data_IF_192751927980
#
_entry.id   IF_192751927980
#
_cell.length_a   1.000
_cell.length_b   1.000
_cell.length_c   1.000
_cell.angle_alpha   90.00
_cell.angle_beta   90.00
_cell.angle_gamma   90.00
#
_symmetry.space_group_name_H-M   'P 1'
#
loop_
_entity.id
_entity.type
_entity.pdbx_description
1 polymer ?
#
# COMPACT_ATOMS: atom_id res chain seq x y z
N UNK A 1 6.79 2.69 -16.25
CA UNK A 1 5.98 2.59 -15.26
C UNK A 1 4.51 2.13 -15.10
N UNK A 2 4.16 1.09 -14.04
CA UNK A 2 3.41 0.38 -14.75
C UNK A 2 1.80 0.91 -14.18
N UNK A 3 2.05 2.51 -12.81
CA UNK A 3 0.75 2.86 -13.19
C UNK A 3 0.31 3.58 -14.08
N UNK A 4 0.93 3.75 -15.34
CA UNK A 4 0.31 5.02 -16.23
C UNK A 4 -0.82 3.33 -16.93
N UNK A 5 -0.33 2.54 -17.53
CA UNK A 5 -1.43 1.50 -17.76
C UNK A 5 -2.51 0.99 -17.30
N UNK A 6 -1.77 0.46 -15.91
CA UNK A 6 -2.48 0.22 -14.70
C UNK A 6 -3.02 1.02 -13.52
N UNK A 7 -3.67 2.18 -13.76
CA UNK A 7 -4.24 3.38 -12.44
C UNK A 7 -5.11 2.72 -11.75
N UNK A 8 -6.12 1.96 -12.04
CA UNK A 8 -7.02 0.92 -11.48
C UNK A 8 -6.26 0.28 -10.37
N UNK A 9 -5.23 -0.59 -10.77
CA UNK A 9 -5.05 -1.49 -10.14
C UNK A 9 -4.01 -0.88 -9.06
N UNK A 10 -3.43 -0.11 -9.44
CA UNK A 10 -2.31 0.52 -8.20
C UNK A 10 -3.62 1.11 -7.51
N UNK A 11 -4.71 1.63 -7.64
CA UNK A 11 -5.34 2.21 -6.25
C UNK A 11 -5.77 0.92 -5.64
N UNK A 12 -6.43 -0.21 -6.13
CA UNK A 12 -6.90 -1.07 -5.38
C UNK A 12 -5.62 -1.79 -4.73
N UNK A 13 -4.38 -1.89 -5.14
CA UNK A 13 -2.95 -2.24 -4.50
C UNK A 13 -2.84 -1.45 -3.22
N UNK A 14 -2.88 -0.42 -3.41
CA UNK A 14 -2.83 1.25 -2.74
C UNK A 14 -3.46 1.33 -1.65
N UNK A 15 -4.92 0.70 -1.48
CA UNK A 15 -6.16 0.55 -1.07
C UNK A 15 -5.88 -0.91 0.03
N UNK A 16 -5.70 -2.39 -0.74
CA UNK A 16 -4.73 -3.35 0.33
C UNK A 16 -3.48 -3.53 1.15
N UNK A 17 -2.99 -2.50 1.04
CA UNK A 17 -1.56 -2.44 1.70
C UNK A 17 -2.15 -1.37 3.01
N UNK A 18 -3.20 -0.64 2.76
CA UNK A 18 -3.63 0.27 3.85
C UNK A 18 -4.45 -0.76 5.01
N UNK A 19 -5.32 -1.13 4.28
CA UNK A 19 -5.59 -3.05 4.60
C UNK A 19 -4.58 -3.80 5.68
N UNK A 20 -3.80 -3.95 4.72
CA UNK A 20 -2.72 -5.14 5.66
C UNK A 20 -1.96 -4.70 6.28
N UNK A 21 -1.29 -3.03 6.42
CA UNK A 21 -1.05 -2.41 7.42
C UNK A 21 -2.11 -2.56 9.09
N UNK A 22 -3.13 -2.76 9.00
CA UNK A 22 -3.90 -2.34 10.20
C UNK A 22 -3.87 -1.35 10.67
N UNK A 23 -3.57 -0.28 9.72
CA UNK A 23 -3.62 1.53 9.86
C UNK A 23 -5.02 2.21 9.68
N UNK A 24 -5.27 2.68 10.47
CA UNK A 24 -6.68 3.77 10.30
C UNK A 24 -6.59 4.22 8.77
N UNK A 25 -7.61 4.03 7.93
CA UNK A 25 -9.33 4.04 8.15
C UNK A 25 -9.23 2.40 8.91
N UNK A 26 -8.44 1.63 8.50
CA UNK A 26 -8.86 -0.06 8.39
C UNK A 26 -8.10 -0.78 10.28
N UNK A 27 -8.57 0.22 10.72
CA UNK A 27 -7.69 0.16 12.14
C UNK A 27 -8.59 -0.84 12.73
N UNK A 28 -9.37 -1.82 12.62
CA UNK A 28 -10.19 -2.87 13.41
C UNK A 28 -9.97 -3.41 14.57
N UNK A 29 -8.87 -4.27 14.45
CA UNK A 29 -8.09 -5.26 15.53
C UNK A 29 -7.81 -4.46 16.45
N UNK A 30 -7.11 -3.33 16.24
CA UNK A 30 -6.89 -2.03 17.53
C UNK A 30 -8.16 -1.20 17.94
N UNK A 31 -8.83 -1.19 17.80
CA UNK A 31 -10.48 -0.48 18.32
C UNK A 31 -11.12 -1.20 18.66
N UNK A 32 -11.14 -2.34 18.16
CA UNK A 32 -12.26 -3.60 19.27
C UNK A 32 -11.47 -3.93 20.65
N UNK A 33 -9.90 -3.69 20.58
CA UNK A 33 -8.51 -3.56 21.49
C UNK A 33 -9.19 -2.45 22.10
N UNK A 34 -8.95 -1.10 21.71
CA UNK A 34 -9.27 -0.04 22.23
C UNK A 34 -10.28 0.37 23.38
N UNK A 35 -11.31 -0.74 23.29
CA UNK A 35 -12.54 -0.45 24.28
C UNK A 35 -12.32 -1.32 25.35
N UNK A 36 -10.75 -2.06 25.90
CA UNK A 36 -10.40 -2.47 27.19
C UNK A 36 -8.81 -2.58 26.50
N UNK A 37 -8.01 -1.44 26.23
CA UNK A 37 -6.68 -0.99 25.98
C UNK A 37 -5.75 -2.66 24.93
N UNK A 38 -6.56 -3.30 24.68
CA UNK A 38 -5.74 -4.61 23.55
C UNK A 38 -4.77 -5.01 24.21
N UNK A 39 -3.87 -5.39 23.35
CA UNK A 39 -2.77 -5.80 23.34
C UNK A 39 -1.42 -4.51 24.11
N UNK A 40 -1.61 -3.49 24.31
CA UNK A 40 -1.57 -2.69 25.41
C UNK A 40 -1.25 -2.64 26.52
N UNK A 41 -2.32 -3.17 27.34
CA UNK A 41 -3.06 -3.71 27.82
C UNK A 41 -1.89 -4.78 28.60
N UNK A 42 -2.21 -5.94 27.99
CA UNK A 42 -0.68 -7.54 28.11
C UNK A 42 0.71 -7.31 28.12
N UNK A 43 0.88 -6.35 27.10
CA UNK A 43 2.83 -6.01 26.94
C UNK A 43 3.00 -4.48 27.54
N UNK A 44 3.82 -5.28 28.92
CA UNK A 44 4.97 -4.09 29.18
C UNK A 44 6.43 -3.59 28.28
N UNK A 45 6.49 -2.36 28.35
CA UNK A 45 7.63 -1.82 27.36
C UNK A 45 8.49 -2.23 26.42
N UNK A 46 9.40 -3.26 26.39
CA UNK A 46 9.64 -3.78 25.37
C UNK A 46 9.37 -4.50 24.33
N UNK A 47 8.44 -5.72 25.07
CA UNK A 47 7.03 -5.80 24.50
C UNK A 47 6.22 -5.04 22.95
N UNK A 48 5.81 -4.19 23.97
CA UNK A 48 4.88 -3.11 23.39
C UNK A 48 5.97 -2.69 22.10
N UNK A 49 6.94 -2.00 22.67
CA UNK A 49 8.14 -1.54 21.48
C UNK A 49 8.55 -2.19 20.34
N UNK A 50 8.59 -3.61 20.49
CA UNK A 50 8.45 -4.17 19.53
C UNK A 50 7.21 -4.26 18.49
N UNK A 51 6.26 -4.79 18.59
CA UNK A 51 5.35 -4.52 18.15
C UNK A 51 4.90 -3.00 17.51
N UNK A 52 4.77 -1.94 17.81
CA UNK A 52 5.29 -0.60 17.42
C UNK A 52 5.82 -0.34 16.46
N UNK A 53 7.30 -1.03 16.53
CA UNK A 53 8.35 -1.04 15.42
C UNK A 53 8.03 -2.24 14.31
N UNK A 54 7.30 -3.48 14.54
CA UNK A 54 7.20 -4.52 13.85
C UNK A 54 5.86 -3.09 12.64
N UNK A 55 4.65 -2.99 13.60
CA UNK A 55 4.06 -2.15 12.50
C UNK A 55 4.31 -1.26 11.43
N UNK A 56 5.37 -0.17 12.03
CA UNK A 56 5.74 1.11 11.41
C UNK A 56 6.73 0.24 10.16
N UNK A 57 7.75 -0.79 10.47
CA UNK A 57 8.30 -1.54 9.55
C UNK A 57 7.47 -2.26 8.48
N UNK A 58 6.52 -2.67 8.98
CA UNK A 58 5.39 -2.76 7.77
C UNK A 58 4.86 -1.90 6.98
N UNK A 59 4.81 -1.09 7.32
CA UNK A 59 4.23 0.25 6.89
C UNK A 59 5.22 0.41 5.73
N UNK A 60 6.55 0.75 5.93
CA UNK A 60 7.73 0.83 5.36
C UNK A 60 7.74 0.09 3.93
N UNK A 61 7.78 -1.38 4.47
CA UNK A 61 7.81 -2.55 3.77
C UNK A 61 6.67 -2.13 2.90
N UNK A 62 5.23 -1.99 2.74
CA UNK A 62 4.57 -1.71 1.68
C UNK A 62 4.50 -1.35 1.38
N UNK A 63 5.27 0.22 1.45
CA UNK A 63 5.44 1.73 0.48
C UNK A 63 6.43 0.99 -0.42
N UNK A 64 7.20 0.60 0.07
CA UNK A 64 8.50 0.05 -0.75
C UNK A 64 8.21 -1.06 -1.51
N UNK A 65 7.67 -1.99 -1.31
CA UNK A 65 6.53 -2.68 -2.60
C UNK A 65 5.66 -2.02 -3.95
N UNK A 66 4.85 -1.26 -3.04
CA UNK A 66 4.01 0.00 -4.19
C UNK A 66 4.91 0.28 -5.24
N UNK A 67 6.02 1.04 -4.22
CA UNK A 67 7.23 2.14 -5.19
C UNK A 67 7.50 1.08 -6.28
N UNK A 68 8.11 -0.18 -5.98
CA UNK A 68 8.89 -0.75 -7.12
C UNK A 68 8.04 -1.51 -7.94
N UNK A 69 6.24 -1.60 -7.86
CA UNK A 69 5.74 -2.49 -8.60
C UNK A 69 5.21 -1.81 -9.57
N UNK A 70 4.60 -0.47 -8.85
CA UNK A 70 4.05 0.50 -9.79
C UNK A 70 4.68 2.07 -10.36
N UNK A 71 5.65 2.78 -9.16
CA UNK A 71 6.70 3.52 -9.37
C UNK A 71 7.62 3.53 -9.83
N UNK A 72 8.09 2.21 -10.37
CA UNK A 72 9.00 1.88 -11.21
C UNK A 72 10.44 1.89 -10.46
N UNK A 73 10.64 1.48 -9.14
CA UNK A 73 11.35 1.58 -8.12
C UNK A 73 12.62 2.82 -8.35
N UNK A 74 13.53 2.36 -8.65
CA UNK A 74 15.10 3.15 -9.02
C UNK A 74 14.87 4.21 -10.01
N UNK A 75 14.15 3.75 -11.04
CA UNK A 75 14.25 4.55 -12.36
C UNK A 75 13.99 5.90 -12.02
N UNK A 76 14.14 7.06 -12.55
CA UNK A 76 14.14 8.34 -12.68
C UNK A 76 12.69 8.69 -13.57
N UNK A 77 12.10 9.73 -13.25
CA UNK A 77 10.83 9.96 -13.48
C UNK A 77 10.63 10.33 -15.11
N UNK A 78 12.12 11.03 -15.34
CA UNK A 78 11.93 11.55 -16.70
C UNK A 78 13.56 11.69 -17.52
N UNK A 79 13.98 10.88 -18.08
CA UNK A 79 15.05 10.39 -18.86
C UNK A 79 16.07 11.98 -19.59
N UNK A 80 16.20 12.82 -18.60
CA UNK A 80 16.54 13.99 -18.94
C UNK A 80 18.44 13.93 -17.96
N UNK A 81 19.14 14.17 -18.59
CA UNK A 81 20.55 14.53 -18.18
C UNK A 81 20.59 14.49 -16.60
N UNK A 82 20.17 15.96 -16.18
CA UNK A 82 20.17 16.04 -14.78
C UNK A 82 19.80 15.10 -13.42
N UNK A 83 18.66 14.37 -13.76
CA UNK A 83 17.98 13.68 -13.44
C UNK A 83 18.86 11.97 -13.08
N UNK A 84 19.60 11.48 -14.11
CA UNK A 84 20.34 10.80 -14.39
C UNK A 84 21.67 10.27 -13.50
N UNK A 85 22.46 11.67 -13.34
CA UNK A 85 22.79 12.42 -12.27
C UNK A 85 22.92 12.03 -10.98
N UNK A 86 21.71 12.01 -10.10
CA UNK A 86 21.40 11.61 -9.15
C UNK A 86 21.60 9.74 -8.63
N UNK A 87 22.33 9.52 -7.68
CA UNK A 87 21.78 8.25 -7.89
C UNK A 87 20.25 7.27 -7.51
N UNK A 88 19.68 6.17 -8.30
CA UNK A 88 18.56 5.85 -8.06
C UNK A 88 18.10 5.23 -6.88
N UNK A 89 19.36 5.06 -5.61
CA UNK A 89 18.31 4.96 -4.47
C UNK A 89 17.81 5.78 -3.98
N UNK A 90 18.46 7.38 -4.18
CA UNK A 90 17.72 8.82 -3.85
C UNK A 90 15.74 8.67 -4.48
N UNK A 91 15.89 8.21 -5.56
CA UNK A 91 14.74 8.53 -6.37
C UNK A 91 13.30 7.14 -5.86
N UNK A 92 14.02 6.10 -5.30
CA UNK A 92 12.95 4.93 -4.30
C UNK A 92 12.90 6.06 -3.27
N UNK A 93 13.96 6.23 -2.34
CA UNK A 93 13.91 6.96 -0.96
C UNK A 93 12.53 8.20 -1.36
N UNK A 94 12.48 9.09 -2.09
CA UNK A 94 12.06 10.08 -2.54
C UNK A 94 10.16 9.43 -2.62
N UNK A 95 10.53 8.70 -3.67
CA UNK A 95 8.59 8.04 -3.82
C UNK A 95 8.11 7.14 -2.67
N UNK A 96 9.02 6.42 -1.94
CA UNK A 96 8.37 6.21 -0.35
C UNK A 96 8.21 7.04 0.39
N UNK A 97 9.07 7.83 0.38
CA UNK A 97 8.60 8.99 1.71
C UNK A 97 7.09 9.60 1.10
N UNK A 98 6.87 9.95 -0.26
CA UNK A 98 5.88 10.46 -1.13
C UNK A 98 4.54 9.11 -1.04
N UNK A 99 4.67 7.73 -0.27
CA UNK A 99 3.95 7.02 -0.02
C UNK A 99 3.30 6.84 1.19
N UNK A 100 4.31 7.14 2.09
CA UNK A 100 4.22 7.42 3.41
C UNK A 100 3.29 8.47 4.12
N UNK A 101 3.71 9.49 3.12
CA UNK A 101 2.97 11.00 3.21
C UNK A 101 1.40 10.91 3.06
N UNK A 102 1.24 9.84 2.08
CA UNK A 102 -0.16 9.35 1.45
C UNK A 102 -0.51 8.66 2.67
N UNK A 103 -0.15 7.80 3.09
CA UNK A 103 -0.91 6.62 4.08
C UNK A 103 -0.67 7.77 5.47
N UNK A 104 0.01 9.00 5.60
CA UNK A 104 -0.77 9.61 6.87
C UNK A 104 -1.39 10.38 6.51
N UNK A 105 -1.60 11.42 5.42
CA UNK A 105 -2.81 11.94 4.74
C UNK A 105 -4.28 11.48 5.20
N UNK A 106 -3.74 10.32 4.48
CA UNK A 106 -5.42 9.44 4.36
C UNK A 106 -5.87 9.14 5.80
N UNK A 107 -4.92 8.39 7.21
CA UNK A 107 -5.19 8.42 8.42
C UNK A 107 -5.89 9.53 8.77
N UNK A 108 -5.44 11.31 8.42
CA UNK A 108 -5.92 12.24 9.09
C UNK A 108 -7.45 12.62 8.00
N UNK A 109 -7.39 12.47 7.21
CA UNK A 109 -8.79 12.52 6.72
C UNK A 109 -10.18 12.18 6.47
N UNK A 110 -10.09 9.92 6.45
CA UNK A 110 -10.98 9.30 6.12
C UNK A 110 -11.77 8.95 7.82
N UNK A 111 -12.68 8.77 7.80
CA UNK A 111 -13.26 8.18 9.07
C UNK A 111 -12.87 6.71 9.12
N UNK A 112 -12.96 5.97 10.24
CA UNK A 112 -12.89 4.34 10.23
C UNK A 112 -13.97 3.63 9.58
N UNK A 113 -13.58 2.94 9.07
CA UNK A 113 -14.36 1.90 8.40
C UNK A 113 -14.85 0.70 9.33
N UNK A 114 -16.10 -0.09 9.04
CA UNK A 114 -16.68 -0.91 9.88
C UNK A 114 -16.10 -2.33 9.45
N UNK A 115 -16.08 -3.41 10.34
CA UNK A 115 -15.37 -5.01 9.60
C UNK A 115 -16.47 -5.24 8.18
N UNK A 116 -17.46 -5.04 8.44
CA UNK A 116 -18.52 -6.09 7.48
C UNK A 116 -18.44 -5.40 6.38
N UNK A 117 -17.79 -3.78 6.41
CA UNK A 117 -18.14 -3.17 5.74
C UNK A 117 -16.45 -3.32 4.46
N UNK A 118 -15.42 -3.63 5.06
CA UNK A 118 -14.03 -4.06 4.85
C UNK A 118 -14.35 -5.07 4.35
N UNK A 119 -14.78 -5.74 4.66
CA UNK A 119 -14.81 -7.60 4.23
C UNK A 119 -15.78 -7.78 2.88
N UNK A 120 -17.09 -6.98 2.69
CA UNK A 120 -17.43 -6.61 1.86
C UNK A 120 -16.77 -5.75 0.58
N UNK A 121 -15.87 -5.28 1.04
CA UNK A 121 -15.11 -4.19 -0.23
C UNK A 121 -14.40 -4.95 -0.81
N UNK A 122 -13.26 -5.96 0.25
CA UNK A 122 -12.23 -7.28 -0.17
C UNK A 122 -12.81 -8.10 -1.22
N UNK A 123 -14.06 -8.84 -0.40
CA UNK A 123 -14.69 -10.01 -1.01
C UNK A 123 -15.66 -9.36 -2.14
N UNK A 124 -16.38 -8.56 -2.44
CA UNK A 124 -17.68 -8.07 -3.53
C UNK A 124 -16.72 -7.29 -4.41
N UNK A 125 -15.89 -6.43 -3.66
CA UNK A 125 -15.34 -5.75 -4.91
C UNK A 125 -13.84 -5.70 -5.62
N UNK A 126 -13.07 -6.08 -4.27
CA UNK A 126 -11.27 -5.92 -4.86
C UNK A 126 -11.47 -7.70 -5.97
N UNK A 127 -11.77 -8.28 -5.21
CA UNK A 127 -11.83 -9.47 -5.63
C UNK A 127 -12.02 -10.08 -7.14
N UNK A 128 -13.45 -9.52 -7.54
CA UNK A 128 -13.49 -9.85 -8.82
C UNK A 128 -13.10 -8.62 -9.76
N UNK A 129 -12.65 -7.45 -9.02
CA UNK A 129 -12.27 -6.18 -10.15
C UNK A 129 -10.53 -6.85 -10.68
N UNK A 130 -9.90 -7.47 -9.49
CA UNK A 130 -8.28 -7.85 -9.97
C UNK A 130 -8.12 -9.27 -10.85
N UNK A 131 -9.44 -10.17 -10.53
CA UNK A 131 -9.53 -11.46 -11.24
C UNK A 131 -9.95 -10.71 -13.23
N UNK A 132 -11.17 -9.75 -13.06
CA UNK A 132 -11.29 -9.49 -14.56
C UNK A 132 -10.32 -8.59 -15.09
N UNK A 133 -9.77 -8.08 -14.39
CA UNK A 133 -7.74 -7.42 -14.97
C UNK A 133 -6.93 -8.19 -15.36
N UNK A 134 -6.84 -8.89 -14.82
CA UNK A 134 -6.13 -10.32 -14.53
C UNK A 134 -6.51 -10.79 -16.20
N UNK A 135 -7.40 -10.79 -16.56
CA UNK A 135 -7.84 -11.53 -17.95
C UNK A 135 -7.83 -10.60 -18.79
N UNK A 136 -8.40 -9.29 -18.70
CA UNK A 136 -7.91 -8.69 -19.43
C UNK A 136 -6.54 -7.73 -20.19
N UNK A 137 -5.66 -8.04 -18.87
CA UNK A 137 -4.51 -7.45 -19.24
C UNK A 137 -3.79 -9.27 -19.94
N UNK A 138 -4.01 -10.41 -19.80
CA UNK A 138 -3.69 -11.27 -20.18
C UNK A 138 -4.13 -11.00 -21.92
N UNK A 139 -5.02 -11.16 -22.26
CA UNK A 139 -5.79 -11.59 -23.34
C UNK A 139 -5.47 -10.02 -24.13
N UNK A 140 -5.10 -8.92 -23.51
CA UNK A 140 -4.53 -7.78 -24.67
C UNK A 140 -2.96 -8.49 -24.77
N UNK A 141 -2.18 -8.51 -24.31
CA UNK A 141 -0.67 -9.42 -24.64
C UNK A 141 -0.88 -10.01 -25.08
N UNK A 142 -1.64 -11.38 -25.18
CA UNK A 142 -1.90 -12.35 -26.44
C UNK A 142 -2.63 -11.74 -28.07
N UNK A 143 -3.05 -10.49 -27.76
CA UNK A 143 -4.11 -9.99 -28.90
C UNK A 143 -2.60 -9.25 -30.11
N UNK A 144 -1.82 -8.37 -28.99
CA UNK A 144 -0.82 -7.67 -29.73
C UNK A 144 0.28 -8.04 -30.08
N UNK A 145 0.57 -9.75 -29.63
CA UNK A 145 1.84 -10.26 -30.04
C UNK A 145 2.86 -9.74 -29.23
N UNK A 146 2.34 -8.92 -28.29
CA UNK A 146 3.57 -8.33 -27.20
C UNK A 146 4.01 -9.93 -25.99
N UNK A 147 4.19 -10.96 -26.86
CA UNK A 147 4.49 -12.09 -26.17
C UNK A 147 5.71 -12.93 -26.89
#
# INVERSE_FOLDING_TARGET
WFFLPHFPIFVIFFISTLAETNRAPFDLPEAEAELVAGYNVEYSSLAFGLFFLGEYGNMILMSSLTTILFLGGWFPPLDIYFFNVIPGFFWFFIKVCIILFLFLWIRATLPRYRYDQLMRLGWKIFLPLTLFWIVLTSSYLIYFEKL
#
